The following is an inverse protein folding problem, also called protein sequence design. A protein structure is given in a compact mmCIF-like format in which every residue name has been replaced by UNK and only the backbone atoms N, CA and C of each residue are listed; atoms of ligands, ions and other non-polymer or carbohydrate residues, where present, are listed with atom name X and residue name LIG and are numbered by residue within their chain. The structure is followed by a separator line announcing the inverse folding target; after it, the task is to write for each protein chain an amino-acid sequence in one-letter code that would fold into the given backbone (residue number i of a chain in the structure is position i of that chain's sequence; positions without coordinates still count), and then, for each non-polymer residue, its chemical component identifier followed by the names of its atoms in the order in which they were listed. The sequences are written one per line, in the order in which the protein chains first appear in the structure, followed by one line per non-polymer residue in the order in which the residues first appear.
data_IF_767094775223
#
_entry.id   IF_767094775223
#
_cell.length_a   1.000
_cell.length_b   1.000
_cell.length_c   1.000
_cell.angle_alpha   90.00
_cell.angle_beta   90.00
_cell.angle_gamma   90.00
#
_symmetry.space_group_name_H-M   'P 1'
#
loop_
_entity.id
_entity.type
_entity.pdbx_description
1 polymer ?
#
# COMPACT_ATOMS: atom_id res chain seq x y z
N UNK A 1 -65.02 -8.15 41.47
CA UNK A 1 -65.19 -9.42 40.73
C UNK A 1 -64.79 -8.86 39.21
N UNK A 2 -63.91 -9.87 38.51
CA UNK A 2 -63.76 -9.60 36.85
C UNK A 2 -64.76 -9.91 36.16
N UNK A 3 -65.61 -9.28 35.16
CA UNK A 3 -65.01 -9.70 34.07
C UNK A 3 -65.02 -9.49 32.82
N UNK A 4 -64.00 -10.46 31.97
CA UNK A 4 -63.37 -10.18 30.55
C UNK A 4 -64.35 -9.91 29.18
N UNK A 5 -64.17 -8.50 29.13
CA UNK A 5 -64.79 -7.53 27.71
C UNK A 5 -63.59 -8.34 26.95
N UNK A 6 -64.56 -9.33 26.10
CA UNK A 6 -63.97 -10.58 24.69
C UNK A 6 -63.89 -9.35 23.57
N UNK A 7 -63.02 -8.94 22.90
CA UNK A 7 -63.36 -7.41 21.76
C UNK A 7 -63.10 -8.45 21.25
N UNK A 8 -63.87 -8.53 19.71
CA UNK A 8 -63.67 -9.65 18.22
C UNK A 8 -62.71 -9.38 17.88
N UNK A 9 -62.42 -10.56 17.50
CA UNK A 9 -61.38 -10.54 16.27
C UNK A 9 -61.68 -10.35 14.90
N UNK A 10 -61.30 -8.84 14.61
CA UNK A 10 -61.74 -8.59 13.09
C UNK A 10 -61.10 -8.96 12.01
N UNK A 11 -61.68 -9.82 11.19
CA UNK A 11 -61.27 -10.90 10.04
C UNK A 11 -61.09 -9.73 8.98
N UNK A 12 -59.79 -9.71 8.97
CA UNK A 12 -59.18 -8.84 7.77
C UNK A 12 -58.78 -9.60 6.21
N UNK A 13 -59.90 -9.33 5.49
CA UNK A 13 -60.01 -10.02 4.22
C UNK A 13 -58.47 -9.84 3.73
N UNK A 14 -57.86 -11.39 3.18
CA UNK A 14 -56.61 -10.98 2.73
C UNK A 14 -56.86 -10.34 0.69
N UNK A 15 -56.68 -9.35 0.74
CA UNK A 15 -56.80 -8.85 -0.89
C UNK A 15 -55.63 -9.63 -1.26
N UNK A 16 -55.87 -10.94 -2.28
CA UNK A 16 -54.42 -11.59 -3.44
C UNK A 16 -54.50 -10.79 -4.28
N UNK A 17 -53.70 -9.65 -4.56
CA UNK A 17 -53.42 -9.16 -5.68
C UNK A 17 -52.72 -10.52 -6.75
N UNK A 18 -53.54 -10.44 -7.76
CA UNK A 18 -52.55 -11.74 -8.44
C UNK A 18 -51.47 -11.16 -9.03
N UNK A 19 -50.51 -12.02 -8.46
CA UNK A 19 -48.92 -11.68 -9.04
C UNK A 19 -49.03 -11.90 -10.61
N UNK A 20 -48.78 -11.33 -11.30
CA UNK A 20 -48.64 -11.27 -12.00
C UNK A 20 -47.12 -11.19 -12.95
N UNK A 21 -46.72 -12.84 -13.30
CA UNK A 21 -46.14 -13.70 -13.05
C UNK A 21 -45.30 -12.88 -14.69
N UNK A 22 -45.18 -11.71 -15.22
CA UNK A 22 -44.69 -11.41 -16.76
C UNK A 22 -43.99 -12.47 -16.74
N UNK A 23 -44.00 -13.39 -17.47
CA UNK A 23 -42.65 -14.02 -18.18
C UNK A 23 -41.91 -12.49 -18.16
N UNK A 24 -40.59 -12.68 -17.73
CA UNK A 24 -39.73 -11.77 -18.03
C UNK A 24 -39.18 -12.72 -19.43
N UNK A 25 -39.18 -11.97 -20.19
CA UNK A 25 -38.40 -12.60 -21.63
C UNK A 25 -37.35 -12.86 -21.01
N UNK A 26 -36.96 -14.43 -21.05
CA UNK A 26 -35.17 -14.49 -20.51
C UNK A 26 -34.44 -13.81 -22.11
N UNK A 27 -34.07 -12.66 -21.54
CA UNK A 27 -33.19 -12.01 -23.60
C UNK A 27 -32.42 -12.85 -23.08
N UNK A 28 -31.61 -13.67 -23.34
CA UNK A 28 -30.52 -13.90 -23.48
C UNK A 28 -29.42 -12.80 -23.36
N UNK A 29 -28.36 -13.16 -21.99
CA UNK A 29 -27.37 -12.05 -21.66
C UNK A 29 -26.73 -11.92 -22.70
N UNK A 30 -25.97 -10.70 -23.10
CA UNK A 30 -25.06 -10.67 -24.05
C UNK A 30 -23.67 -11.08 -24.02
N UNK A 31 -23.39 -11.89 -24.86
CA UNK A 31 -21.88 -12.46 -25.10
C UNK A 31 -22.37 -14.21 -24.56
N UNK A 32 -23.34 -14.80 -23.74
CA UNK A 32 -23.47 -16.39 -23.66
C UNK A 32 -22.50 -16.16 -22.11
N UNK A 33 -22.84 -14.77 -21.22
CA UNK A 33 -22.50 -15.13 -19.70
C UNK A 33 -23.51 -16.03 -19.29
N UNK A 34 -22.92 -16.57 -18.08
CA UNK A 34 -23.60 -18.23 -17.38
C UNK A 34 -24.32 -16.46 -16.02
N UNK A 35 -25.44 -17.07 -16.20
CA UNK A 35 -26.06 -16.91 -14.72
C UNK A 35 -25.75 -16.76 -13.49
N UNK A 36 -25.81 -15.36 -13.04
CA UNK A 36 -24.93 -15.32 -11.95
C UNK A 36 -25.93 -16.09 -9.97
N UNK A 37 -25.66 -16.58 -9.23
CA UNK A 37 -25.87 -16.57 -8.18
C UNK A 37 -25.91 -15.52 -6.91
N UNK A 38 -26.06 -15.72 -5.67
CA UNK A 38 -25.71 -15.36 -3.99
C UNK A 38 -24.55 -15.49 -3.38
N UNK A 39 -23.97 -17.48 -4.32
CA UNK A 39 -23.06 -17.69 -3.97
C UNK A 39 -21.62 -17.33 -4.86
N UNK A 40 -22.09 -16.68 -5.98
CA UNK A 40 -20.51 -15.97 -6.25
C UNK A 40 -20.28 -14.40 -6.37
N UNK A 41 -20.98 -14.26 -5.00
CA UNK A 41 -20.42 -12.96 -4.57
C UNK A 41 -18.89 -12.76 -4.42
N UNK A 42 -17.93 -13.59 -4.34
CA UNK A 42 -16.89 -13.48 -4.19
C UNK A 42 -15.91 -13.50 -5.53
N UNK A 43 -16.50 -14.20 -6.93
CA UNK A 43 -16.36 -14.35 -8.16
C UNK A 43 -16.33 -13.13 -8.40
N UNK A 44 -17.32 -12.40 -8.33
CA UNK A 44 -17.74 -11.24 -9.25
C UNK A 44 -17.75 -9.72 -8.45
N UNK A 45 -16.92 -9.80 -7.37
CA UNK A 45 -17.23 -8.94 -6.39
C UNK A 45 -16.29 -7.45 -7.09
N UNK A 46 -15.79 -7.51 -8.27
CA UNK A 46 -15.66 -6.85 -8.81
C UNK A 46 -16.08 -5.89 -9.84
N UNK A 47 -16.72 -6.71 -10.83
CA UNK A 47 -18.14 -6.18 -11.60
C UNK A 47 -19.05 -5.53 -10.51
N UNK A 48 -19.32 -6.25 -9.14
CA UNK A 48 -20.48 -5.90 -8.26
C UNK A 48 -20.06 -4.38 -7.31
N UNK A 49 -18.47 -4.41 -7.45
CA UNK A 49 -17.78 -2.54 -6.98
C UNK A 49 -18.05 -1.92 -8.10
N UNK A 50 -17.86 -1.99 -9.38
CA UNK A 50 -18.27 -1.80 -10.80
C UNK A 50 -19.46 -0.98 -10.88
N UNK A 51 -20.10 -1.84 -10.42
CA UNK A 51 -21.88 -1.72 -10.98
C UNK A 51 -22.34 -0.83 -9.22
N UNK A 52 -21.92 -0.69 -8.50
CA UNK A 52 -21.85 0.08 -7.52
C UNK A 52 -21.34 1.61 -7.37
N UNK A 53 -20.35 1.46 -8.19
CA UNK A 53 -20.01 3.05 -8.78
C UNK A 53 -21.01 3.55 -9.69
N UNK A 54 -21.05 3.30 -10.49
CA UNK A 54 -22.22 3.45 -12.07
C UNK A 54 -23.60 4.27 -11.45
N UNK A 55 -23.85 3.11 -10.54
CA UNK A 55 -25.51 3.09 -10.40
C UNK A 55 -26.00 3.75 -9.03
N UNK A 56 -24.68 3.83 -8.15
CA UNK A 56 -25.37 4.19 -6.54
C UNK A 56 -24.20 5.20 -5.96
N UNK A 57 -23.31 5.59 -6.83
CA UNK A 57 -21.67 6.45 -6.50
C UNK A 57 -20.91 6.27 -4.98
N UNK A 58 -21.62 4.77 -4.92
CA UNK A 58 -21.06 4.07 -3.58
C UNK A 58 -19.87 3.31 -3.21
N UNK A 59 -18.98 3.57 -2.69
CA UNK A 59 -17.68 2.54 -2.32
C UNK A 59 -18.14 1.55 -1.59
N UNK A 60 -17.23 0.70 -2.16
CA UNK A 60 -17.53 -0.63 -1.26
C UNK A 60 -17.22 -0.97 0.56
N UNK A 61 -16.39 0.34 0.47
CA UNK A 61 -15.87 0.46 1.98
C UNK A 61 -16.69 1.18 3.10
N UNK A 62 -17.76 1.62 2.54
CA UNK A 62 -18.88 2.54 3.36
C UNK A 62 -20.23 1.74 3.08
N UNK A 63 -20.01 0.33 2.82
CA UNK A 63 -21.12 -0.50 2.89
C UNK A 63 -20.94 -1.78 3.98
N UNK A 64 -21.91 -1.84 5.09
CA UNK A 64 -21.73 -2.86 5.99
C UNK A 64 -22.43 -4.05 5.18
N UNK A 65 -21.34 -5.26 5.73
CA UNK A 65 -21.76 -6.71 5.04
C UNK A 65 -22.90 -6.98 4.50
N UNK A 66 -23.65 -6.65 5.34
CA UNK A 66 -25.21 -7.31 4.96
C UNK A 66 -26.12 -6.04 3.95
N UNK A 67 -25.57 -4.83 4.09
CA UNK A 67 -26.20 -4.08 2.84
C UNK A 67 -25.76 -4.65 1.80
N UNK A 68 -24.20 -4.99 2.09
CA UNK A 68 -23.32 -5.09 0.62
C UNK A 68 -24.24 -6.42 0.27
N UNK A 69 -24.39 -6.97 0.84
CA UNK A 69 -25.28 -8.46 0.62
C UNK A 69 -26.44 -8.64 -0.39
N UNK A 70 -27.85 -7.29 0.39
CA UNK A 70 -28.98 -6.78 0.18
C UNK A 70 -28.56 -6.28 -1.56
N UNK A 71 -27.39 -4.84 -1.93
CA UNK A 71 -27.02 -4.86 -3.06
C UNK A 71 -27.02 -5.78 -3.99
N UNK A 72 -25.54 -6.92 -3.68
CA UNK A 72 -25.38 -7.80 -4.66
C UNK A 72 -26.39 -8.91 -4.84
N UNK A 73 -27.77 -8.98 -4.15
CA UNK A 73 -29.27 -9.58 -4.50
C UNK A 73 -30.03 -8.72 -6.00
N UNK A 74 -29.83 -7.63 -5.66
CA UNK A 74 -30.12 -6.24 -6.82
C UNK A 74 -28.95 -6.38 -7.84
N UNK A 75 -28.16 -6.32 -7.89
CA UNK A 75 -27.19 -6.62 -9.05
C UNK A 75 -27.02 -7.90 -10.02
N UNK A 76 -27.16 -9.02 -9.16
CA UNK A 76 -27.71 -10.83 -9.45
C UNK A 76 -29.09 -10.16 -10.66
N UNK A 77 -30.18 -9.85 -10.07
CA UNK A 77 -31.42 -9.45 -10.52
C UNK A 77 -30.93 -8.64 -11.80
N UNK A 78 -30.35 -7.50 -11.93
CA UNK A 78 -30.23 -6.50 -12.82
C UNK A 78 -28.87 -7.35 -14.07
N UNK A 79 -28.46 -8.37 -13.83
CA UNK A 79 -27.17 -8.44 -14.35
C UNK A 79 -28.15 -10.41 -15.19
N UNK A 80 -28.90 -10.71 -14.09
CA UNK A 80 -29.58 -12.00 -14.77
C UNK A 80 -30.75 -11.29 -16.30
N UNK A 81 -31.26 -9.85 -15.90
CA UNK A 81 -32.12 -9.12 -16.76
C UNK A 81 -31.08 -8.54 -18.53
N UNK A 82 -30.02 -8.61 -18.29
CA UNK A 82 -29.08 -8.45 -19.13
C UNK A 82 -28.92 -7.17 -19.28
N UNK A 83 -29.54 -6.34 -18.50
CA UNK A 83 -29.72 -4.51 -18.88
C UNK A 83 -28.37 -3.85 -18.62
N UNK A 84 -27.36 -4.42 -17.60
CA UNK A 84 -26.52 -3.56 -17.38
C UNK A 84 -25.39 -3.13 -18.56
N UNK A 85 -24.55 -2.44 -18.62
CA UNK A 85 -23.51 -2.17 -19.84
C UNK A 85 -22.45 -3.25 -19.90
N UNK A 86 -22.58 -2.54 -21.29
CA UNK A 86 -21.84 -4.07 -21.89
C UNK A 86 -19.92 -4.28 -21.16
N UNK A 87 -19.50 -3.06 -21.01
CA UNK A 87 -18.24 -3.04 -20.04
C UNK A 87 -18.47 -3.96 -18.94
N UNK A 88 -19.41 -4.04 -18.18
CA UNK A 88 -19.55 -4.80 -17.27
C UNK A 88 -19.68 -6.33 -17.47
N UNK A 89 -19.64 -6.47 -18.40
CA UNK A 89 -20.25 -8.33 -19.04
C UNK A 89 -18.62 -8.27 -19.89
N UNK A 90 -18.13 -7.57 -19.87
CA UNK A 90 -16.91 -7.86 -20.84
C UNK A 90 -15.54 -8.70 -20.01
N UNK A 91 -15.92 -8.50 -18.54
CA UNK A 91 -15.10 -9.05 -17.82
C UNK A 91 -14.06 -7.38 -17.33
N UNK A 92 -14.54 -6.93 -16.21
CA UNK A 92 -13.42 -6.05 -15.49
C UNK A 92 -12.24 -6.50 -15.01
N UNK A 93 -11.33 -6.49 -15.23
CA UNK A 93 -9.64 -6.98 -14.49
C UNK A 93 -9.73 -7.12 -13.01
N UNK A 94 -9.46 -7.75 -12.35
CA UNK A 94 -9.64 -7.98 -11.38
C UNK A 94 -8.53 -7.02 -10.51
N UNK A 95 -7.52 -7.05 -11.03
CA UNK A 95 -6.84 -6.15 -10.55
C UNK A 95 -7.11 -4.07 -10.99
N UNK A 96 -7.70 -3.80 -11.08
CA UNK A 96 -8.45 -2.48 -10.90
C UNK A 96 -7.43 -1.60 -9.58
N UNK A 97 -7.01 -0.46 -9.83
CA UNK A 97 -6.15 0.30 -9.06
C UNK A 97 -7.49 0.32 -7.69
N UNK A 98 -6.42 0.01 -6.48
CA UNK A 98 -6.87 -0.54 -5.23
C UNK A 98 -7.71 0.83 -4.48
N UNK A 99 -6.87 2.43 -5.13
CA UNK A 99 -7.32 3.84 -5.55
C UNK A 99 -8.62 4.06 -5.88
N UNK A 100 -8.95 3.08 -7.11
CA UNK A 100 -10.57 3.86 -7.52
C UNK A 100 -11.69 2.64 -6.73
N UNK A 101 -11.09 1.46 -5.94
CA UNK A 101 -11.97 0.88 -5.44
C UNK A 101 -12.46 1.39 -3.75
N UNK A 102 -11.70 2.45 -3.56
CA UNK A 102 -11.71 2.94 -2.05
C UNK A 102 -11.76 4.62 -2.27
N UNK A 103 -12.73 5.01 -1.54
CA UNK A 103 -12.66 6.69 -1.59
C UNK A 103 -11.52 7.15 -1.06
N UNK A 104 -10.83 6.50 -0.48
CA UNK A 104 -9.36 7.07 0.20
C UNK A 104 -7.85 7.02 -0.98
N UNK A 105 -7.66 8.00 -1.33
CA UNK A 105 -6.71 8.53 -2.24
C UNK A 105 -5.49 8.73 -1.25
N UNK A 106 -4.33 7.97 -1.65
CA UNK A 106 -3.68 7.76 -0.95
C UNK A 106 -2.16 8.39 -1.59
N UNK A 107 -1.37 9.38 -0.74
CA UNK A 107 -0.62 10.32 -1.46
C UNK A 107 0.37 10.11 -2.26
N UNK A 108 0.46 8.68 -2.27
CA UNK A 108 1.24 8.04 -3.28
C UNK A 108 1.04 8.16 -4.76
N UNK A 109 -0.52 7.75 -4.53
CA UNK A 109 -0.99 7.61 -6.01
C UNK A 109 -1.77 9.28 -6.68
N UNK A 110 -1.45 10.53 -5.87
CA UNK A 110 -2.09 11.45 -5.77
C UNK A 110 -0.58 12.40 -6.16
N UNK A 111 0.22 12.19 -5.92
CA UNK A 111 1.43 13.30 -5.79
C UNK A 111 2.20 12.15 -7.37
N UNK A 112 1.78 12.52 -8.42
CA UNK A 112 2.55 11.89 -9.36
C UNK A 112 3.68 12.13 -10.06
N UNK A 113 4.44 12.66 -8.93
CA UNK A 113 5.83 13.20 -9.57
C UNK A 113 6.23 12.28 -10.48
N UNK A 114 5.84 11.25 -11.13
CA UNK A 114 6.72 10.38 -12.66
C UNK A 114 5.03 9.62 -12.89
N UNK A 115 4.72 9.89 -14.60
CA UNK A 115 4.71 9.40 -15.34
C UNK A 115 5.24 8.09 -15.70
N UNK A 116 6.25 8.02 -15.37
CA UNK A 116 7.37 7.01 -15.99
C UNK A 116 7.06 5.47 -14.75
N UNK A 117 6.34 6.14 -13.03
CA UNK A 117 6.33 4.97 -12.31
C UNK A 117 5.01 4.43 -12.62
N UNK A 118 3.81 5.11 -12.67
CA UNK A 118 2.34 4.58 -13.46
C UNK A 118 2.04 3.76 -14.29
N UNK A 119 3.27 3.70 -15.63
CA UNK A 119 3.13 2.78 -16.50
C UNK A 119 4.22 1.29 -16.00
N UNK A 120 5.14 1.69 -15.50
CA UNK A 120 5.65 0.42 -14.95
C UNK A 120 4.63 -0.44 -14.21
N UNK A 121 4.42 0.44 -13.00
CA UNK A 121 3.26 -0.44 -12.22
C UNK A 121 2.40 -1.13 -13.26
N UNK A 122 1.37 -0.38 -14.04
CA UNK A 122 0.92 -0.75 -14.69
C UNK A 122 1.12 -1.90 -15.38
N UNK A 123 2.41 -2.03 -16.18
CA UNK A 123 3.09 -3.14 -16.59
C UNK A 123 3.03 -4.35 -15.94
N UNK A 124 3.69 -3.71 -15.11
CA UNK A 124 4.00 -5.32 -14.00
C UNK A 124 2.54 -5.84 -13.14
N UNK A 125 1.59 -4.76 -13.72
CA UNK A 125 0.52 -5.58 -13.41
C UNK A 125 -0.03 -6.51 -14.06
N UNK A 126 -0.10 -5.78 -15.43
CA UNK A 126 -0.55 -6.61 -16.45
C UNK A 126 0.39 -8.05 -16.95
N UNK A 127 1.61 -8.03 -16.78
CA UNK A 127 2.50 -9.30 -16.21
C UNK A 127 1.67 -10.21 -15.38
N UNK A 128 1.56 -9.84 -14.25
CA UNK A 128 1.18 -10.74 -13.04
C UNK A 128 -0.39 -11.00 -13.33
N UNK A 129 -1.18 -10.56 -13.79
CA UNK A 129 -2.39 -11.12 -14.57
C UNK A 129 -2.37 -11.97 -15.89
N UNK A 130 -1.48 -11.53 -16.45
CA UNK A 130 -1.27 -12.58 -17.79
C UNK A 130 -0.26 -14.10 -16.96
N UNK A 131 -0.06 -14.05 -15.94
CA UNK A 131 0.90 -15.14 -15.34
C UNK A 131 -0.62 -16.27 -14.22
N UNK A 132 -1.13 -15.25 -13.90
CA UNK A 132 -2.14 -15.72 -12.61
C UNK A 132 -3.40 -16.10 -13.90
N UNK A 133 -4.21 -15.16 -14.12
CA UNK A 133 -5.78 -15.39 -14.87
C UNK A 133 -5.80 -16.23 -16.63
N UNK A 134 -4.84 -15.82 -17.36
CA UNK A 134 -4.51 -16.20 -18.64
C UNK A 134 -4.54 -17.65 -18.94
N UNK A 135 -3.99 -18.45 -17.78
CA UNK A 135 -3.48 -20.00 -17.68
C UNK A 135 -4.92 -20.60 -17.31
N UNK A 136 -5.79 -19.73 -16.98
CA UNK A 136 -7.31 -20.87 -17.24
C UNK A 136 -8.44 -20.52 -18.54
N UNK A 137 -7.57 -19.77 -19.47
CA UNK A 137 -8.82 -19.38 -20.85
C UNK A 137 -8.42 -19.99 -22.33
N UNK A 138 -7.11 -21.10 -21.74
CA UNK A 138 -6.51 -21.62 -23.00
C UNK A 138 -6.71 -23.22 -23.47
N UNK A 139 -7.48 -23.76 -22.21
CA UNK A 139 -7.79 -25.28 -22.78
C UNK A 139 -8.62 -25.92 -23.67
N UNK A 140 -9.03 -24.92 -24.83
CA UNK A 140 -9.91 -24.94 -26.13
C UNK A 140 -8.98 -24.59 -27.23
N UNK A 141 -7.79 -25.17 -27.52
CA UNK A 141 -8.08 -25.84 -29.09
C UNK A 141 -6.89 -26.26 -29.31
N UNK A 142 -6.33 -27.54 -29.78
CA UNK A 142 -5.31 -28.43 -29.68
C UNK A 142 -4.72 -27.98 -31.16
N UNK A 143 -3.28 -28.98 -30.97
CA UNK A 143 -3.63 -30.14 -31.88
C UNK A 143 -3.09 -31.33 -31.59
N UNK A 144 -3.42 -32.40 -31.84
CA UNK A 144 -3.01 -34.00 -31.57
C UNK A 144 -2.29 -33.93 -31.82
N UNK A 145 -0.84 -34.75 -31.73
CA UNK A 145 0.00 -35.52 -32.50
C UNK A 145 0.58 -36.19 -30.61
N UNK A 146 0.16 -37.36 -31.09
CA UNK A 146 0.27 -38.80 -30.54
C UNK A 146 1.67 -38.85 -30.40
N UNK A 147 2.78 -39.02 -29.79
CA UNK A 147 4.22 -40.27 -28.76
C UNK A 147 4.01 -39.99 -27.68
N UNK A 148 3.92 -41.56 -27.32
CA UNK A 148 4.85 -42.39 -25.90
C UNK A 148 4.86 -41.52 -24.87
N UNK A 149 3.27 -41.80 -23.83
CA UNK A 149 4.41 -41.95 -22.24
C UNK A 149 5.44 -42.24 -21.83
N UNK A 150 6.45 -41.70 -21.66
CA UNK A 150 7.57 -41.84 -20.82
C UNK A 150 6.97 -41.62 -19.02
N UNK A 151 7.27 -41.93 -18.28
CA UNK A 151 7.10 -42.03 -16.80
C UNK A 151 8.64 -40.75 -16.66
N UNK A 152 8.23 -39.72 -16.41
CA UNK A 152 9.15 -38.90 -16.69
C UNK A 152 9.18 -38.85 -14.64
N UNK A 153 10.95 -39.50 -14.43
CA UNK A 153 10.93 -39.36 -13.16
C UNK A 153 11.46 -37.82 -12.57
N UNK A 154 12.27 -37.46 -11.94
CA UNK A 154 12.59 -36.08 -11.50
C UNK A 154 13.60 -35.70 -12.27
N UNK A 155 12.95 -35.17 -13.38
CA UNK A 155 14.35 -34.39 -14.36
C UNK A 155 15.40 -33.75 -13.74
N UNK A 156 16.59 -33.76 -14.20
CA UNK A 156 17.73 -32.98 -13.65
C UNK A 156 17.29 -31.34 -13.67
N UNK A 157 17.87 -30.90 -12.46
CA UNK A 157 17.36 -29.40 -13.01
C UNK A 157 18.52 -28.84 -13.99
N UNK A 158 18.04 -27.96 -14.47
CA UNK A 158 18.09 -27.24 -15.68
C UNK A 158 19.22 -26.20 -15.32
N UNK A 159 20.79 -25.68 -16.37
CA UNK A 159 20.72 -24.74 -16.00
C UNK A 159 20.64 -23.40 -15.19
N UNK A 160 19.66 -23.39 -15.68
CA UNK A 160 18.65 -21.98 -15.71
C UNK A 160 17.97 -22.04 -14.18
N UNK A 161 17.97 -23.52 -13.86
CA UNK A 161 17.10 -23.69 -12.41
C UNK A 161 18.07 -23.92 -10.99
N UNK A 162 19.52 -24.58 -11.82
CA UNK A 162 20.68 -24.11 -10.85
C UNK A 162 21.33 -22.46 -10.76
N UNK A 163 21.04 -21.66 -11.81
CA UNK A 163 21.45 -20.38 -11.62
C UNK A 163 20.77 -19.81 -10.77
N UNK A 164 19.56 -19.80 -10.60
CA UNK A 164 18.12 -19.40 -10.01
C UNK A 164 18.47 -19.89 -8.13
N UNK A 165 18.37 -21.22 -8.44
CA UNK A 165 18.71 -21.86 -6.94
C UNK A 165 19.99 -20.98 -6.35
N UNK A 166 21.19 -20.43 -7.02
CA UNK A 166 22.53 -19.88 -6.60
C UNK A 166 21.93 -18.34 -6.59
N UNK A 167 20.84 -17.74 -6.88
CA UNK A 167 20.62 -16.30 -6.72
C UNK A 167 19.61 -16.34 -5.28
N UNK A 168 18.83 -17.34 -5.43
CA UNK A 168 17.80 -17.72 -4.25
C UNK A 168 18.75 -17.80 -3.16
N UNK A 169 19.19 -18.64 -2.88
CA UNK A 169 20.50 -18.76 -1.29
C UNK A 169 21.36 -17.58 -1.37
N UNK A 170 21.64 -16.63 -2.59
CA UNK A 170 22.18 -15.60 -2.27
C UNK A 170 21.64 -14.21 -1.81
N UNK A 171 19.88 -14.15 -2.46
CA UNK A 171 19.20 -13.28 -1.82
C UNK A 171 18.77 -13.59 -0.59
N UNK A 172 18.65 -15.45 0.27
CA UNK A 172 18.41 -15.86 1.48
C UNK A 172 19.49 -15.10 2.23
N UNK A 173 20.63 -15.20 2.23
CA UNK A 173 22.34 -14.56 2.65
C UNK A 173 21.45 -12.99 2.80
N UNK A 174 21.65 -12.67 2.26
CA UNK A 174 21.19 -10.71 2.11
C UNK A 174 20.24 -10.15 3.49
N UNK A 175 19.13 -11.04 2.76
CA UNK A 175 17.89 -11.31 3.64
C UNK A 175 17.91 -11.57 5.50
N UNK A 176 18.95 -12.43 5.64
CA UNK A 176 19.04 -13.34 6.89
C UNK A 176 20.31 -11.99 7.54
N UNK A 177 21.28 -11.57 6.41
CA UNK A 177 22.00 -10.49 7.26
C UNK A 177 21.25 -9.54 8.21
N UNK A 178 19.77 -8.64 6.80
CA UNK A 178 19.48 -7.89 6.86
C UNK A 178 18.25 -7.84 8.20
N UNK A 179 17.75 -9.27 8.46
CA UNK A 179 16.98 -9.68 9.91
C UNK A 179 17.94 -9.71 10.61
N UNK A 180 19.26 -10.35 10.70
CA UNK A 180 20.11 -10.09 11.99
C UNK A 180 19.78 -9.08 12.48
N UNK A 181 20.75 -7.82 11.29
CA UNK A 181 21.08 -6.20 12.04
C UNK A 181 19.63 -6.05 12.70
N UNK A 182 18.27 -6.05 12.20
CA UNK A 182 16.89 -5.63 12.63
C UNK A 182 16.61 -6.54 14.12
N UNK A 183 16.71 -7.65 14.45
CA UNK A 183 17.03 -8.64 15.68
C UNK A 183 17.90 -7.86 16.39
N UNK A 184 19.08 -7.26 16.12
CA UNK A 184 20.35 -6.90 17.12
C UNK A 184 19.77 -5.21 17.57
N UNK A 185 19.23 -4.64 16.22
CA UNK A 185 19.04 -3.41 16.96
C UNK A 185 17.63 -3.33 17.71
N UNK A 186 16.94 -3.63 17.69
CA UNK A 186 15.55 -4.46 18.16
C UNK A 186 16.04 -4.91 19.72
N UNK A 187 17.15 -5.79 19.98
CA UNK A 187 17.37 -6.34 21.58
C UNK A 187 18.38 -5.19 22.21
N UNK A 188 19.49 -4.05 21.13
CA UNK A 188 19.59 -2.88 21.60
C UNK A 188 18.74 -1.70 21.96
N UNK A 189 17.27 -1.54 21.18
CA UNK A 189 16.40 -0.77 22.19
C UNK A 189 15.59 -1.64 23.20
N UNK A 190 15.62 -3.14 22.98
CA UNK A 190 15.21 -3.03 24.39
C UNK A 190 15.86 -2.91 25.59
N UNK A 191 17.06 -3.31 25.79
CA UNK A 191 18.71 -2.91 26.72
C UNK A 191 18.64 -1.40 27.15
N UNK A 192 17.85 -0.58 26.04
CA UNK A 192 18.53 0.69 26.31
C UNK A 192 16.61 1.33 27.37
N UNK A 193 15.96 0.08 26.81
CA UNK A 193 14.49 0.73 27.28
C UNK A 193 14.18 0.18 28.62
N UNK A 194 14.72 -1.08 29.13
CA UNK A 194 15.02 -1.86 30.26
C UNK A 194 16.09 -0.85 31.32
N UNK A 195 17.08 -0.02 30.98
CA UNK A 195 18.09 0.43 31.62
C UNK A 195 17.16 1.97 32.17
N UNK A 196 16.58 2.36 31.11
CA UNK A 196 15.52 3.66 30.89
C UNK A 196 14.25 3.89 31.86
N UNK A 197 13.77 2.41 32.51
CA UNK A 197 12.68 2.60 33.10
C UNK A 197 11.20 3.10 32.57
N UNK A 198 10.02 2.90 32.82
CA UNK A 198 9.15 3.65 32.46
C UNK A 198 8.79 4.93 32.59
N UNK A 199 9.02 5.54 31.07
CA UNK A 199 9.16 7.11 30.67
C UNK A 199 7.91 8.18 31.28
N UNK A 200 8.45 9.29 32.48
CA UNK A 200 7.54 10.29 32.42
C UNK A 200 8.41 11.05 30.88
N UNK A 201 6.87 11.08 30.13
CA UNK A 201 7.55 11.78 28.56
C UNK A 201 7.72 13.63 29.24
N UNK A 202 8.94 13.83 28.82
CA UNK A 202 9.29 15.25 28.68
C UNK A 202 10.71 15.52 28.28
N UNK A 203 11.34 17.06 28.10
CA UNK A 203 12.75 17.09 28.13
C UNK A 203 13.78 16.54 28.81
N UNK A 204 13.02 16.06 29.78
CA UNK A 204 14.28 15.29 30.55
C UNK A 204 14.44 13.99 30.23
N UNK A 205 13.74 12.93 30.22
CA UNK A 205 13.64 11.92 29.33
C UNK A 205 14.31 11.88 28.05
N UNK A 206 14.24 12.85 27.18
CA UNK A 206 14.81 12.95 26.13
C UNK A 206 16.58 13.16 26.57
N UNK A 207 16.85 13.64 27.27
CA UNK A 207 18.54 14.17 27.79
C UNK A 207 18.80 12.80 28.41
N UNK A 208 18.01 12.40 29.19
CA UNK A 208 18.43 10.83 29.89
C UNK A 208 18.78 9.83 28.53
N UNK A 209 17.91 9.78 28.22
CA UNK A 209 18.11 8.83 26.64
C UNK A 209 19.18 9.26 26.18
N UNK A 210 19.68 10.80 25.58
CA UNK A 210 20.93 10.80 25.39
C UNK A 210 22.25 10.94 26.14
N UNK A 211 22.05 10.53 27.17
CA UNK A 211 23.18 10.14 28.52
C UNK A 211 23.12 8.88 28.26
N UNK A 212 22.09 7.78 28.29
CA UNK A 212 22.42 6.25 28.22
C UNK A 212 22.80 6.20 27.10
N UNK A 213 22.47 6.80 25.61
CA UNK A 213 23.37 6.74 24.65
C UNK A 213 24.81 7.17 24.39
N UNK A 214 25.05 8.19 24.78
CA UNK A 214 26.45 8.46 25.04
C UNK A 214 27.27 7.50 25.79
N UNK A 215 26.76 6.85 27.20
CA UNK A 215 27.60 6.39 28.23
C UNK A 215 27.55 5.05 27.60
N UNK A 216 26.41 4.33 26.56
CA UNK A 216 26.39 2.80 25.66
C UNK A 216 27.78 2.95 24.85
N UNK A 217 27.64 4.28 24.04
CA UNK A 217 28.74 4.41 23.28
C UNK A 217 30.32 4.57 23.51
N UNK A 218 30.22 5.01 24.61
CA UNK A 218 31.99 5.43 25.55
C UNK A 218 31.91 4.20 25.96
N UNK A 219 31.32 3.11 26.84
CA UNK A 219 31.36 1.86 27.20
C UNK A 219 31.97 0.59 26.30
N UNK A 220 31.00 0.78 24.93
CA UNK A 220 31.08 0.29 23.82
C UNK A 220 33.00 0.73 23.40
N UNK A 221 33.18 1.93 23.30
CA UNK A 221 34.64 2.48 22.88
C UNK A 221 35.47 1.92 23.71
N UNK A 222 35.37 2.17 25.07
CA UNK A 222 36.23 1.49 26.33
C UNK A 222 36.45 -0.10 26.25
N UNK A 223 35.53 -0.33 26.19
CA UNK A 223 35.56 -2.18 25.38
C UNK A 223 36.63 -3.03 24.51
N UNK A 224 36.19 -1.56 23.60
CA UNK A 224 37.15 -2.24 22.20
C UNK A 224 38.65 -1.97 22.81
N UNK A 225 39.04 -0.98 23.00
CA UNK A 225 39.70 -0.87 23.97
C UNK A 225 40.76 -1.42 25.10
N UNK A 226 40.13 -1.93 25.68
CA UNK A 226 40.24 -3.09 26.67
C UNK A 226 40.74 -4.14 26.30
N UNK A 227 39.70 -4.83 25.39
CA UNK A 227 39.49 -5.92 24.11
C UNK A 227 41.27 -6.36 23.69
N UNK A 228 42.16 -5.09 23.37
CA UNK A 228 43.57 -5.21 22.85
C UNK A 228 43.10 -5.47 21.36
N UNK A 229 42.38 -5.18 20.56
CA UNK A 229 42.53 -5.38 19.22
C UNK A 229 43.11 -4.45 18.44
N UNK A 230 44.26 -4.30 18.41
CA UNK A 230 44.72 -3.31 17.86
C UNK A 230 44.77 -3.96 16.43
N UNK A 231 43.80 -3.78 15.63
CA UNK A 231 43.60 -4.04 14.35
C UNK A 231 45.10 -2.43 13.42
N UNK A 232 46.13 -3.58 13.11
CA UNK A 232 47.17 -2.73 12.34
C UNK A 232 46.24 -1.78 11.64
N UNK A 233 46.76 -0.07 10.97
CA UNK A 233 46.28 0.80 10.57
C UNK A 233 46.45 0.36 8.98
N UNK A 234 47.24 -0.04 8.67
CA UNK A 234 47.60 -0.74 7.27
C UNK A 234 46.16 -2.03 7.12
N UNK A 235 46.02 -2.66 7.76
CA UNK A 235 44.64 -3.74 7.43
C UNK A 235 43.45 -3.12 7.50
N UNK A 236 43.21 -2.00 8.33
CA UNK A 236 41.75 -1.56 8.41
C UNK A 236 41.77 -0.28 7.43
N UNK A 237 42.96 0.47 6.76
CA UNK A 237 43.17 1.31 5.76
C UNK A 237 42.87 0.68 4.09
N UNK A 238 43.54 -1.09 4.32
CA UNK A 238 43.42 -1.19 2.93
C UNK A 238 44.76 -0.41 2.16
N UNK A 239 45.99 -1.88 1.96
CA UNK A 239 47.01 -1.95 1.26
C UNK A 239 46.62 -1.41 0.40
N UNK A 240 47.35 -0.40 -0.55
CA UNK A 240 47.70 0.46 -1.66
C UNK A 240 46.65 1.07 -2.71
N UNK A 241 46.82 2.61 -2.64
CA UNK A 241 46.34 3.56 -3.68
C UNK A 241 45.03 4.02 -3.17
N UNK A 242 44.18 2.99 -2.12
CA UNK A 242 42.60 3.28 -1.65
C UNK A 242 42.78 4.66 -1.15
N UNK A 243 43.71 5.19 -0.88
CA UNK A 243 44.12 6.04 0.94
C UNK A 243 43.44 7.54 -0.42
N UNK A 244 43.83 7.56 -1.64
CA UNK A 244 44.00 8.97 -2.25
C UNK A 244 42.18 9.23 -2.82
N UNK A 245 41.53 7.55 -3.17
CA UNK A 245 40.31 7.48 -3.63
C UNK A 245 39.65 7.87 -1.99
N UNK A 246 39.94 7.14 -0.92
CA UNK A 246 38.86 7.33 -0.30
C UNK A 246 38.91 9.49 0.07
N UNK A 247 39.71 9.55 0.33
CA UNK A 247 40.40 11.22 0.47
C UNK A 247 39.42 11.69 -0.74
N UNK A 248 39.22 11.51 -1.64
CA UNK A 248 38.70 12.36 -2.87
C UNK A 248 37.04 12.44 -2.67
N UNK A 249 36.97 10.45 -2.09
CA UNK A 249 35.20 10.14 -1.86
C UNK A 249 34.70 10.91 -0.62
N UNK A 250 35.90 11.05 0.05
CA UNK A 250 35.38 11.57 1.64
C UNK A 250 35.07 13.47 1.00
N UNK A 251 35.80 13.82 0.65
CA UNK A 251 35.82 15.39 0.33
C UNK A 251 34.66 15.79 -0.90
N UNK A 252 34.52 14.43 -1.79
CA UNK A 252 33.28 14.67 -2.82
C UNK A 252 32.27 14.75 -1.83
N UNK A 253 31.98 13.74 -0.79
CA UNK A 253 30.78 13.79 0.30
C UNK A 253 30.68 14.90 1.09
N UNK A 254 31.72 15.50 0.98
CA UNK A 254 31.22 16.78 2.18
C UNK A 254 31.43 17.32 1.61
N UNK A 255 31.63 18.08 -0.15
CA UNK A 255 31.47 18.96 -1.11
C UNK A 255 29.95 18.81 -1.05
N UNK A 256 29.20 17.89 -1.66
CA UNK A 256 27.62 17.36 -1.88
C UNK A 256 26.61 17.96 -0.02
N UNK A 257 27.89 17.25 0.80
CA UNK A 257 26.89 18.02 2.35
C UNK A 257 26.94 19.48 2.17
N UNK A 258 27.73 20.23 2.28
CA UNK A 258 27.98 21.78 2.39
C UNK A 258 27.36 22.14 1.39
N UNK A 259 26.67 21.65 -0.11
CA UNK A 259 25.93 22.27 -1.21
C UNK A 259 24.74 22.23 -0.46
N UNK A 260 24.55 20.97 -0.16
CA UNK A 260 22.93 21.26 0.39
C UNK A 260 22.91 21.67 1.54
N UNK A 261 23.35 21.41 2.71
CA UNK A 261 23.47 23.10 3.82
C UNK A 261 23.51 24.42 3.10
N UNK A 262 24.02 24.41 1.94
CA UNK A 262 23.81 25.87 1.37
C UNK A 262 22.64 26.49 0.88
N UNK A 263 22.12 25.25 0.00
CA UNK A 263 20.92 24.96 -0.40
C UNK A 263 19.40 25.41 0.36
N UNK A 264 19.65 24.77 2.00
CA UNK A 264 18.64 24.95 2.81
C UNK A 264 18.88 26.23 3.60
N UNK A 265 19.99 26.52 3.90
CA UNK A 265 20.14 28.02 4.38
C UNK A 265 19.64 28.66 3.61
N UNK A 266 19.89 28.97 1.84
CA UNK A 266 19.23 29.92 0.98
C UNK A 266 18.03 29.69 1.35
N UNK A 267 17.41 28.51 0.90
CA UNK A 267 15.46 28.61 1.41
C UNK A 267 15.09 28.92 2.55
N UNK A 268 15.83 29.55 3.11
CA UNK A 268 15.63 29.50 4.83
C UNK A 268 15.83 30.91 5.41
N UNK A 269 16.73 31.70 4.06
CA UNK A 269 16.72 33.18 4.42
C UNK A 269 15.93 33.51 3.85
N UNK A 270 15.43 33.21 2.45
CA UNK A 270 14.43 33.44 1.67
C UNK A 270 13.36 33.64 2.60
N UNK A 271 12.50 32.32 2.91
CA UNK A 271 11.46 32.26 3.51
C UNK A 271 11.42 33.66 5.32
N UNK A 272 12.79 33.82 5.78
CA UNK A 272 12.94 34.77 6.69
C UNK A 272 12.18 36.06 5.97
N UNK A 273 12.92 36.67 4.87
CA UNK A 273 12.87 37.86 3.96
C UNK A 273 11.56 38.04 3.82
N UNK A 274 10.69 36.56 2.95
CA UNK A 274 9.35 36.63 2.71
C UNK A 274 8.04 37.45 3.74
N UNK A 275 8.76 36.86 5.13
CA UNK A 275 8.55 37.34 6.47
C UNK A 275 8.40 38.16 6.61
N UNK A 276 9.94 38.67 7.28
CA UNK A 276 9.78 40.74 7.11
C UNK A 276 9.53 41.21 5.91
N UNK A 277 8.91 40.92 4.99
CA UNK A 277 8.21 41.83 3.54
C UNK A 277 7.03 42.35 3.97
N UNK A 278 6.13 40.86 4.70
CA UNK A 278 4.93 40.54 5.40
C UNK A 278 4.77 41.12 6.41
N UNK A 279 5.49 41.30 7.71
CA UNK A 279 5.60 42.32 8.75
C UNK A 279 5.72 43.66 7.99
N UNK A 280 6.87 44.21 7.45
CA UNK A 280 6.94 45.57 6.97
C UNK A 280 5.61 46.07 5.93
N UNK A 281 5.11 44.96 5.16
CA UNK A 281 3.86 45.50 4.29
C UNK A 281 2.47 45.78 5.53
N UNK A 282 2.56 44.46 6.36
CA UNK A 282 1.36 45.01 7.71
C UNK A 282 1.70 46.34 8.54
N UNK A 283 3.02 46.68 9.20
CA UNK A 283 3.62 47.58 9.45
C UNK A 283 3.34 48.90 9.08
N UNK A 284 3.36 49.00 7.58
CA UNK A 284 2.74 49.91 6.70
C UNK A 284 1.82 50.23 6.88
N UNK A 285 0.77 49.42 6.24
CA UNK A 285 -0.55 49.52 6.71
C UNK A 285 -1.41 49.78 7.82
N UNK A 286 -0.71 49.68 9.15
CA UNK A 286 -1.08 50.06 10.35
C UNK A 286 -0.77 51.91 10.38
N UNK A 287 0.94 51.85 9.80
CA UNK A 287 0.97 53.53 9.83
C UNK A 287 0.15 54.37 9.09
N UNK A 288 -0.43 53.83 8.13
CA UNK A 288 -1.43 54.51 7.28
C UNK A 288 -2.21 54.83 7.83
N UNK A 289 -3.11 53.62 8.46
CA UNK A 289 -4.68 53.83 9.30
C UNK A 289 -3.65 54.69 10.31
N UNK A 290 -2.90 54.40 11.13
CA UNK A 290 -2.82 55.44 12.34
C UNK A 290 -2.47 56.84 11.72
N UNK A 291 -1.80 57.60 10.64
CA UNK A 291 -1.76 58.38 10.39
C UNK A 291 -2.90 59.31 10.16
N UNK A 292 -3.74 58.60 9.40
CA UNK A 292 -5.27 59.20 9.45
C UNK A 292 -5.99 59.08 9.87
N UNK A 293 -6.05 58.64 11.21
CA UNK A 293 -6.63 58.75 12.73
C UNK A 293 -6.35 59.85 13.95
N UNK A 294 -4.74 59.59 13.77
CA UNK A 294 -4.21 60.44 14.66
C UNK A 294 -3.14 61.57 13.68
N UNK A 295 -3.62 61.87 12.62
CA UNK A 295 -2.60 63.05 11.87
C UNK A 295 -3.60 64.46 11.48
#
# INVERSE_FOLDING_TARGET
MSNKRRRSRSDSRERKRPRDYSEERERSLPRGIDKISEADYFLKSTEFRAWLKDTKDKYFDELTGDKARHYFRKFVKRWNSGRLSDDLYAGLSPMQPSSSQTAFKWAFATKGDSKIDSQAIRAAREEVESATYKSQSSSSSGPSRSTGGRILGPSLPTPADLQLAREEEEEARRAGRHADRKRENARHKERVEEQVGPKEAGREGALEKKRVQREGNKAHQNAKDEAGLEVSEDILMGEGNSFQQMVARRDAARRRADEKKQVQLSSTQERAIALREKEKATMDMFKAMAKERFG
#
